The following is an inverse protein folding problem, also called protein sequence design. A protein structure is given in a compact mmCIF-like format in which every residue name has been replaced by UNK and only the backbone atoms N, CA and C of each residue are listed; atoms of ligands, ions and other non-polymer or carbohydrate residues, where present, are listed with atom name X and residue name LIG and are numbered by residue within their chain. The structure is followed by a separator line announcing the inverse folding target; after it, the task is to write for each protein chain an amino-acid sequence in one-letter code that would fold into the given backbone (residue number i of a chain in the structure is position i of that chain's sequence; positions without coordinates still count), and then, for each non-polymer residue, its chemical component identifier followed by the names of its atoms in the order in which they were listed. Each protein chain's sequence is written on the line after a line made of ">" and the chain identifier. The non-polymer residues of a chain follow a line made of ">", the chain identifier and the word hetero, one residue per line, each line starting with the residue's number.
data_IF_483952587420
#
_entry.id   IF_483952587420
#
_cell.length_a   1.000
_cell.length_b   1.000
_cell.length_c   1.000
_cell.angle_alpha   90.00
_cell.angle_beta   90.00
_cell.angle_gamma   90.00
#
_symmetry.space_group_name_H-M   'P 1'
#
loop_
_entity.id
_entity.type
_entity.pdbx_description
1 polymer ?
#
# COMPACT_ATOMS: atom_id res chain seq x y z
N UNK A 1 -24.33 -13.66 13.70
CA UNK A 1 -23.44 -13.15 12.88
C UNK A 1 -23.74 -13.25 11.45
N UNK A 2 -23.80 -12.34 10.87
CA UNK A 2 -24.21 -11.94 9.40
C UNK A 2 -22.67 -11.64 8.73
N UNK A 3 -22.32 -12.06 7.48
CA UNK A 3 -21.35 -11.71 6.90
C UNK A 3 -21.61 -11.58 5.63
N UNK A 4 -21.08 -10.65 4.68
CA UNK A 4 -21.39 -10.36 3.43
C UNK A 4 -20.43 -9.97 2.52
N UNK A 5 -20.01 -10.84 1.50
CA UNK A 5 -19.19 -10.25 0.37
C UNK A 5 -19.77 -10.40 -0.47
N UNK A 6 -18.77 -9.11 -1.63
CA UNK A 6 -19.21 -9.28 -2.55
C UNK A 6 -18.32 -9.13 -3.97
N UNK A 7 -18.85 -9.65 -5.19
CA UNK A 7 -17.82 -9.56 -6.03
C UNK A 7 -17.38 -8.17 -6.92
N UNK A 8 -16.04 -7.52 -7.22
CA UNK A 8 -15.31 -6.29 -7.59
C UNK A 8 -16.52 -5.72 -8.57
N UNK A 9 -16.37 -4.91 -9.35
CA UNK A 9 -16.48 -4.16 -10.52
C UNK A 9 -16.01 -4.78 -11.57
N UNK A 10 -16.60 -5.44 -12.54
CA UNK A 10 -16.12 -6.10 -13.76
C UNK A 10 -15.39 -7.78 -13.41
N UNK A 11 -15.74 -8.03 -11.99
CA UNK A 11 -15.56 -9.44 -11.33
C UNK A 11 -16.47 -10.44 -11.28
N UNK A 12 -16.70 -11.49 -10.68
CA UNK A 12 -17.40 -12.43 -10.94
C UNK A 12 -19.02 -12.36 -11.59
N UNK A 13 -19.91 -11.81 -10.81
CA UNK A 13 -21.46 -11.35 -11.45
C UNK A 13 -21.29 -9.83 -10.96
N UNK A 14 -20.72 -8.84 -10.86
CA UNK A 14 -20.63 -7.57 -10.30
C UNK A 14 -20.34 -7.25 -12.45
N UNK A 15 -21.35 -5.87 -12.19
CA UNK A 15 -20.99 -5.47 -13.73
C UNK A 15 -19.88 -4.69 -13.47
N UNK A 16 -19.64 -3.64 -14.54
CA UNK A 16 -18.44 -2.72 -15.21
C UNK A 16 -17.17 -3.25 -16.00
N UNK A 17 -16.43 -2.81 -15.17
CA UNK A 17 -15.10 -2.88 -15.79
C UNK A 17 -13.75 -3.11 -14.10
N UNK A 18 -12.87 -4.20 -14.65
CA UNK A 18 -11.88 -3.78 -13.53
C UNK A 18 -10.92 -3.12 -13.41
N UNK A 19 -10.28 -2.49 -12.50
CA UNK A 19 -9.05 -1.29 -13.06
C UNK A 19 -8.25 -2.15 -11.54
N UNK A 20 -7.22 -2.45 -12.03
CA UNK A 20 -6.36 -2.51 -11.16
C UNK A 20 -5.74 -1.73 -10.02
N UNK A 21 -5.43 -0.42 -11.20
CA UNK A 21 -5.01 0.54 -10.50
C UNK A 21 -6.30 1.56 -10.09
N UNK A 22 -7.91 0.96 -9.67
CA UNK A 22 -8.81 2.05 -8.78
C UNK A 22 -8.03 2.76 -7.69
N UNK A 23 -8.08 4.02 -7.39
CA UNK A 23 -8.10 4.25 -6.30
C UNK A 23 -8.85 4.17 -4.96
N UNK A 24 -8.24 3.76 -4.04
CA UNK A 24 -8.36 3.05 -2.48
C UNK A 24 -9.36 4.07 -2.20
N UNK A 25 -9.79 5.25 -2.13
CA UNK A 25 -11.03 5.89 -2.30
C UNK A 25 -12.20 5.61 -2.72
N UNK A 26 -11.91 5.45 -3.93
CA UNK A 26 -13.50 4.42 -4.79
C UNK A 26 -13.95 3.13 -4.23
N UNK A 27 -12.67 2.55 -4.16
CA UNK A 27 -13.11 1.24 -3.52
C UNK A 27 -13.77 0.79 -2.06
N UNK A 28 -13.31 2.25 -1.23
CA UNK A 28 -14.04 2.38 -0.04
C UNK A 28 -15.24 2.85 -0.21
N UNK A 29 -16.16 3.94 -1.16
CA UNK A 29 -17.46 4.08 -1.81
C UNK A 29 -18.02 2.70 -1.84
N UNK A 30 -17.01 1.89 -2.77
CA UNK A 30 -17.77 0.17 -2.80
C UNK A 30 -18.43 -0.32 -1.34
N UNK A 31 -17.41 0.00 -0.67
CA UNK A 31 -17.99 -0.37 0.99
C UNK A 31 -19.27 0.13 1.57
N UNK A 32 -19.06 1.32 1.60
CA UNK A 32 -20.09 2.24 1.80
C UNK A 32 -21.25 2.28 0.92
N UNK A 33 -21.46 1.70 -0.21
CA UNK A 33 -22.70 1.56 -0.73
C UNK A 33 -23.15 0.06 -0.80
N UNK A 34 -22.51 -0.99 -0.05
CA UNK A 34 -22.75 -2.35 -0.20
C UNK A 34 -23.20 -2.04 1.55
N UNK A 35 -23.13 -1.00 2.49
CA UNK A 35 -23.70 -1.01 3.55
C UNK A 35 -25.02 -0.43 3.34
N UNK A 36 -25.06 0.42 2.92
CA UNK A 36 -26.19 1.28 2.52
C UNK A 36 -27.47 0.18 1.60
N UNK A 37 -27.04 -0.36 0.81
CA UNK A 37 -27.95 -1.45 0.25
C UNK A 37 -28.32 -2.68 1.42
N UNK A 38 -27.52 -2.71 2.32
CA UNK A 38 -27.99 -3.72 3.87
C UNK A 38 -28.98 -2.57 4.70
N UNK A 39 -28.67 -1.69 5.29
CA UNK A 39 -29.70 -0.73 5.57
C UNK A 39 -30.63 -0.86 5.13
N UNK A 40 -30.59 -0.35 3.53
CA UNK A 40 -32.30 -0.14 3.08
C UNK A 40 -33.37 -1.22 3.30
N UNK A 41 -32.13 -2.22 2.59
CA UNK A 41 -33.06 -3.32 2.97
C UNK A 41 -33.33 -4.29 4.14
N UNK A 42 -33.57 -3.37 5.07
CA UNK A 42 -33.41 -3.73 6.65
C UNK A 42 -32.91 -5.00 6.97
N UNK A 43 -31.72 -5.50 6.42
CA UNK A 43 -30.86 -6.55 6.35
C UNK A 43 -30.75 -6.50 8.42
N UNK A 44 -30.85 -7.79 9.41
CA UNK A 44 -30.82 -7.37 10.05
C UNK A 44 -29.72 -8.15 10.72
N UNK A 45 -29.38 -6.49 11.55
CA UNK A 45 -27.74 -6.36 12.20
C UNK A 45 -26.74 -5.59 11.05
N UNK A 46 -27.42 -4.35 9.91
CA UNK A 46 -26.86 -3.47 9.45
C UNK A 46 -26.44 -2.66 10.11
N UNK A 47 -27.28 -2.40 11.75
CA UNK A 47 -27.00 -0.43 12.01
C UNK A 47 -25.70 -0.84 12.99
N UNK A 48 -24.76 -2.03 12.90
CA UNK A 48 -23.97 -2.37 13.62
C UNK A 48 -23.06 -3.01 13.14
N UNK A 49 -22.03 -2.54 12.06
CA UNK A 49 -20.84 -3.10 11.02
C UNK A 49 -19.37 -2.97 11.45
N UNK A 50 -19.28 -4.23 11.01
CA UNK A 50 -17.64 -4.65 11.00
C UNK A 50 -16.97 -4.60 10.35
N UNK A 51 -15.51 -4.14 9.56
CA UNK A 51 -14.85 -4.80 8.40
C UNK A 51 -13.93 -5.53 8.52
N UNK A 52 -13.62 -6.78 7.90
CA UNK A 52 -12.48 -7.65 7.68
C UNK A 52 -11.97 -7.53 6.34
N UNK A 53 -10.56 -6.82 6.61
CA UNK A 53 -9.98 -6.15 5.22
C UNK A 53 -8.75 -6.81 5.10
N UNK A 54 -8.47 -7.43 4.10
CA UNK A 54 -7.48 -8.39 3.60
C UNK A 54 -6.54 -7.40 2.57
N UNK A 55 -5.44 -7.30 2.89
CA UNK A 55 -4.44 -7.37 1.89
C UNK A 55 -4.46 -5.82 1.38
N UNK A 56 -4.90 -5.09 0.39
CA UNK A 56 -5.16 -3.87 0.10
C UNK A 56 -6.66 -2.79 0.71
N UNK A 57 -7.03 -3.74 1.09
CA UNK A 57 -8.30 -3.54 2.11
C UNK A 57 -8.34 -2.83 3.48
N UNK A 58 -6.60 -3.24 3.73
CA UNK A 58 -6.37 -2.76 5.16
C UNK A 58 -6.26 -1.46 4.71
N UNK A 59 -5.96 -0.63 3.31
CA UNK A 59 -6.18 0.68 3.32
C UNK A 59 -7.39 1.24 3.15
N UNK A 60 -8.21 0.43 2.38
CA UNK A 60 -9.54 0.65 2.41
C UNK A 60 -10.46 1.11 3.34
N UNK A 61 -10.54 -0.33 4.51
CA UNK A 61 -11.39 0.28 5.19
C UNK A 61 -11.14 1.18 6.37
N UNK A 62 -10.32 1.41 6.66
CA UNK A 62 -9.68 3.08 7.01
C UNK A 62 -10.64 4.67 6.37
N UNK A 63 -10.36 4.54 5.09
CA UNK A 63 -11.46 5.60 4.60
C UNK A 63 -12.32 5.59 4.41
N UNK A 64 -13.54 4.13 4.55
CA UNK A 64 -14.69 3.94 4.73
C UNK A 64 -15.01 4.21 6.08
N UNK A 65 -14.25 3.61 7.34
CA UNK A 65 -14.31 3.91 8.60
C UNK A 65 -15.19 5.35 8.98
N UNK A 66 -13.81 6.44 8.49
CA UNK A 66 -13.55 7.88 8.53
C UNK A 66 -14.65 8.42 7.90
N UNK A 67 -15.72 7.84 6.97
CA UNK A 67 -16.95 8.64 6.12
C UNK A 67 -17.99 7.94 6.94
N UNK A 68 -18.01 6.42 7.32
CA UNK A 68 -19.47 6.27 7.79
C UNK A 68 -19.68 6.02 9.58
N UNK A 69 -19.88 6.47 10.28
CA UNK A 69 -20.17 6.50 11.74
C UNK A 69 -20.66 4.77 12.45
N UNK A 70 -21.26 4.42 11.29
CA UNK A 70 -22.18 2.79 11.50
C UNK A 70 -20.86 1.61 11.77
N UNK A 71 -19.90 2.13 10.89
CA UNK A 71 -18.62 0.83 11.29
C UNK A 71 -18.30 1.48 12.65
N UNK A 72 -18.26 -0.27 13.32
CA UNK A 72 -18.19 0.25 14.92
C UNK A 72 -16.19 -0.15 14.90
N UNK A 73 -15.61 -1.01 14.49
CA UNK A 73 -14.45 -1.38 14.05
C UNK A 73 -14.05 -2.09 12.62
N UNK A 74 -12.53 -2.14 12.60
CA UNK A 74 -11.65 -3.09 11.36
C UNK A 74 -11.29 -4.02 11.95
N UNK A 75 -10.89 -5.33 11.42
CA UNK A 75 -9.85 -5.90 11.42
C UNK A 75 -9.09 -5.62 10.09
N UNK A 76 -7.35 -5.83 9.74
CA UNK A 76 -6.53 -5.28 9.22
C UNK A 76 -5.79 -6.66 8.97
N UNK A 77 -5.77 -6.97 8.19
CA UNK A 77 -5.18 -8.77 7.74
C UNK A 77 -4.03 -8.53 6.53
N UNK A 78 -2.97 -8.34 7.05
CA UNK A 78 -2.07 -7.88 5.84
C UNK A 78 -2.07 -6.87 4.81
N UNK A 79 -2.44 -5.69 5.05
CA UNK A 79 -2.77 -4.83 4.98
C UNK A 79 -1.17 -3.55 5.47
N UNK A 80 -0.38 -3.80 5.17
CA UNK A 80 0.89 -2.52 5.60
C UNK A 80 0.83 -2.17 5.10
N UNK A 81 1.67 -0.86 4.64
CA UNK A 81 2.44 -0.21 4.21
C UNK A 81 2.61 -0.42 2.75
N UNK A 82 3.43 -0.15 1.47
CA UNK A 82 3.95 -0.84 0.42
C UNK A 82 5.34 -0.98 1.08
N UNK A 83 5.99 0.16 1.31
CA UNK A 83 7.29 0.51 1.27
C UNK A 83 7.73 -0.44 2.43
N UNK A 84 6.84 -0.59 3.46
CA UNK A 84 7.28 -1.68 4.94
C UNK A 84 6.80 -2.70 4.96
N UNK A 85 6.12 -3.18 3.81
CA UNK A 85 5.99 -4.79 3.07
C UNK A 85 7.20 -5.25 2.34
N UNK A 86 7.70 -4.23 1.24
CA UNK A 86 8.98 -4.74 0.76
C UNK A 86 10.49 -4.72 1.63
N UNK A 87 10.38 -3.56 2.47
CA UNK A 87 11.16 -4.08 3.56
C UNK A 87 11.14 -5.34 4.39
N UNK A 88 10.14 -5.65 4.84
CA UNK A 88 10.04 -7.40 5.42
C UNK A 88 10.18 -7.96 4.19
N UNK A 89 9.47 -8.15 2.97
CA UNK A 89 10.36 -9.09 2.16
C UNK A 89 11.91 -8.87 1.91
N UNK A 90 12.46 -8.23 1.93
CA UNK A 90 13.94 -8.40 1.84
C UNK A 90 14.54 -8.81 2.84
N UNK A 91 14.24 -8.14 4.19
CA UNK A 91 14.52 -8.85 5.58
C UNK A 91 14.36 -10.22 6.11
N UNK A 92 13.25 -10.89 5.35
CA UNK A 92 12.92 -12.13 5.90
C UNK A 92 13.62 -13.12 4.56
N UNK A 93 13.58 -12.42 3.44
CA UNK A 93 13.96 -13.58 2.08
C UNK A 93 15.84 -13.64 1.91
N UNK A 94 16.35 -12.44 2.06
CA UNK A 94 17.92 -12.26 1.61
C UNK A 94 18.73 -13.48 2.56
N UNK A 95 18.45 -13.62 4.06
CA UNK A 95 18.93 -14.40 4.68
C UNK A 95 18.82 -16.00 4.12
N UNK A 96 17.73 -15.86 3.39
CA UNK A 96 17.44 -17.83 2.83
C UNK A 96 17.95 -17.72 1.62
N UNK A 97 18.58 -17.26 0.94
CA UNK A 97 19.17 -16.91 -0.34
C UNK A 97 20.42 -16.75 0.14
N UNK A 98 21.31 -16.96 1.40
CA UNK A 98 22.58 -17.00 1.51
C UNK A 98 22.89 -15.76 2.14
N UNK A 99 22.55 -15.16 2.11
CA UNK A 99 23.31 -13.39 2.25
C UNK A 99 23.73 -13.33 4.16
N UNK A 100 24.75 -12.80 4.10
CA UNK A 100 25.44 -12.94 5.45
C UNK A 100 24.17 -11.52 5.65
N UNK A 101 24.37 -11.60 7.51
CA UNK A 101 23.60 -10.58 8.13
C UNK A 101 24.04 -8.99 8.28
N UNK A 102 25.14 -8.74 7.71
CA UNK A 102 25.96 -7.46 7.18
C UNK A 102 25.68 -6.97 6.16
N UNK A 103 25.28 -8.17 5.33
CA UNK A 103 24.96 -7.64 3.81
C UNK A 103 23.34 -7.71 3.89
N UNK A 104 22.72 -8.28 4.58
CA UNK A 104 21.28 -8.06 4.67
C UNK A 104 21.21 -6.62 5.21
N UNK A 105 21.74 -6.63 6.43
CA UNK A 105 21.68 -4.92 7.04
C UNK A 105 22.00 -4.11 5.91
N UNK A 106 23.49 -4.06 5.24
CA UNK A 106 23.47 -2.69 4.17
C UNK A 106 22.36 -2.71 3.57
N UNK A 107 21.85 -3.80 2.62
CA UNK A 107 20.94 -3.09 1.69
C UNK A 107 19.53 -3.18 2.35
N UNK A 108 18.91 -3.08 3.18
CA UNK A 108 18.12 -2.77 4.20
C UNK A 108 18.24 -1.59 4.92
N UNK A 109 20.18 -0.89 4.93
CA UNK A 109 20.04 0.44 5.40
C UNK A 109 20.25 1.50 4.13
N UNK A 110 20.64 0.85 3.04
CA UNK A 110 20.42 1.57 1.65
C UNK A 110 18.59 1.51 1.52
N UNK A 111 18.15 0.77 1.90
CA UNK A 111 16.59 1.03 0.91
C UNK A 111 15.89 2.14 1.99
N UNK A 112 16.15 2.24 3.63
CA UNK A 112 15.40 2.97 4.13
C UNK A 112 16.36 4.35 4.18
N UNK A 113 17.23 4.85 3.42
CA UNK A 113 18.37 6.02 2.99
C UNK A 113 17.51 6.50 1.49
N UNK A 114 17.59 5.63 0.98
CA UNK A 114 17.33 5.95 -0.59
C UNK A 114 15.51 6.58 -0.35
N UNK A 115 14.72 6.11 0.42
CA UNK A 115 13.27 6.19 0.53
C UNK A 115 13.31 7.82 1.52
N UNK A 116 14.18 7.89 2.42
CA UNK A 116 14.49 9.31 2.78
C UNK A 116 14.91 10.39 2.28
N UNK A 117 15.62 10.09 1.07
CA UNK A 117 16.26 11.14 0.00
C UNK A 117 15.27 11.79 -0.82
N UNK A 118 14.13 10.60 -1.40
CA UNK A 118 12.72 10.07 -2.09
C UNK A 118 12.22 11.00 -1.50
N UNK A 119 11.90 11.05 -0.62
CA UNK A 119 10.44 11.67 0.33
C UNK A 119 10.82 13.35 0.87
N UNK A 120 12.39 13.19 1.31
CA UNK A 120 12.63 14.55 1.69
C UNK A 120 12.70 15.53 0.46
N UNK A 121 12.75 15.06 -0.84
CA UNK A 121 12.93 15.98 -2.17
C UNK A 121 14.82 16.05 -2.37
N UNK A 122 15.38 15.41 -1.92
CA UNK A 122 16.89 15.00 -2.04
C UNK A 122 16.98 14.68 -3.50
N UNK A 123 18.46 14.87 -4.08
CA UNK A 123 18.69 14.75 -5.52
C UNK A 123 19.25 13.10 -5.77
N UNK A 124 18.74 13.26 -6.89
CA UNK A 124 19.42 11.68 -8.06
C UNK A 124 20.18 11.63 -7.47
N UNK A 125 21.82 12.22 -7.61
CA UNK A 125 23.09 12.04 -6.88
C UNK A 125 22.83 11.43 -5.59
N UNK A 126 22.53 12.00 -4.69
CA UNK A 126 22.22 11.57 -3.29
C UNK A 126 21.83 10.33 -3.29
N UNK A 127 20.29 9.76 -4.06
CA UNK A 127 19.95 8.61 -4.09
C UNK A 127 21.27 7.75 -4.66
N UNK A 128 21.71 7.94 -5.59
CA UNK A 128 22.40 6.90 -6.37
C UNK A 128 23.41 6.83 -5.65
N UNK A 129 23.83 7.63 -4.61
CA UNK A 129 25.18 7.25 -3.45
C UNK A 129 25.11 7.02 -2.47
N UNK A 130 23.59 6.54 -2.01
CA UNK A 130 23.20 6.14 -0.95
C UNK A 130 22.44 4.79 -1.36
N UNK A 131 22.46 3.99 -2.44
CA UNK A 131 21.96 3.05 -2.87
C UNK A 131 23.13 1.49 -3.70
N UNK A 132 24.16 2.14 -3.84
CA UNK A 132 24.92 1.77 -4.50
C UNK A 132 25.13 -0.15 -4.54
N UNK A 133 24.68 -0.71 -2.96
CA UNK A 133 24.43 -1.65 -3.79
C UNK A 133 23.10 -2.30 -4.21
N UNK A 134 22.14 -1.50 -3.16
CA UNK A 134 20.53 -1.92 -3.04
C UNK A 134 20.10 -1.85 -4.73
N UNK A 135 20.66 -0.93 -5.54
CA UNK A 135 19.88 -0.91 -7.05
C UNK A 135 20.96 -1.43 -7.79
N UNK A 136 21.68 -2.59 -7.45
CA UNK A 136 22.48 -3.33 -8.28
C UNK A 136 22.14 -5.16 -7.51
N UNK A 137 21.48 -5.40 -6.49
CA UNK A 137 21.06 -6.46 -6.22
C UNK A 137 19.89 -7.17 -7.28
N UNK A 138 20.20 -7.95 -7.65
CA UNK A 138 19.17 -8.67 -8.55
C UNK A 138 17.45 -9.18 -7.45
N UNK A 139 17.98 -9.84 -6.26
CA UNK A 139 17.07 -10.22 -5.77
C UNK A 139 16.25 -8.52 -5.13
N UNK A 140 16.71 -7.67 -4.59
CA UNK A 140 15.86 -6.46 -4.15
C UNK A 140 15.15 -6.04 -5.52
N UNK A 141 15.45 -6.52 -6.92
CA UNK A 141 14.32 -6.15 -7.31
C UNK A 141 13.24 -7.15 -7.90
N UNK A 142 13.48 -8.65 -7.41
CA UNK A 142 11.98 -9.01 -7.48
C UNK A 142 11.51 -8.55 -5.93
N UNK A 143 12.02 -8.39 -4.83
CA UNK A 143 11.43 -8.17 -3.32
C UNK A 143 10.36 -6.38 -3.64
N UNK A 144 11.63 -5.67 -4.08
CA UNK A 144 11.27 -3.95 -3.79
C UNK A 144 10.59 -3.52 -5.51
N UNK A 145 10.79 -4.12 -6.15
CA UNK A 145 10.83 -3.40 -7.88
C UNK A 145 11.89 -3.10 -8.29
N UNK A 146 12.37 -2.31 -9.68
CA UNK A 146 12.98 -1.95 -10.20
C UNK A 146 13.59 -0.70 -10.06
N UNK A 147 14.50 -0.44 -9.35
CA UNK A 147 15.08 0.62 -8.47
C UNK A 147 16.09 1.65 -9.63
N UNK A 148 16.21 1.01 -10.83
CA UNK A 148 17.38 1.78 -11.58
C UNK A 148 16.79 2.56 -12.48
N UNK A 149 15.95 3.68 -11.93
CA UNK A 149 14.79 4.71 -12.64
C UNK A 149 16.17 5.79 -13.00
N UNK A 150 16.28 6.24 -14.54
CA UNK A 150 16.99 7.59 -14.74
C UNK A 150 16.31 8.81 -14.10
N UNK A 151 17.34 9.54 -14.63
CA UNK A 151 16.87 10.53 -13.51
C UNK A 151 15.63 11.54 -13.60
N UNK A 152 15.20 11.38 -14.92
CA UNK A 152 13.95 11.80 -15.50
C UNK A 152 12.75 11.41 -15.16
N UNK A 153 13.02 10.32 -14.46
CA UNK A 153 11.58 9.05 -13.98
C UNK A 153 12.08 9.88 -12.43
N UNK A 154 12.92 9.44 -11.78
CA UNK A 154 13.06 9.61 -10.39
C UNK A 154 12.45 10.71 -10.23
N UNK A 155 13.32 12.23 -10.95
CA UNK A 155 12.70 13.92 -10.49
C UNK A 155 11.46 14.18 -10.70
N UNK A 156 10.74 13.44 -11.54
CA UNK A 156 8.70 13.45 -12.41
C UNK A 156 8.50 13.19 -11.36
N UNK A 157 8.99 11.20 -10.85
CA UNK A 157 7.98 10.81 -9.71
C UNK A 157 7.91 11.48 -8.38
N UNK A 158 9.52 11.96 -7.93
CA UNK A 158 9.44 12.96 -6.63
C UNK A 158 8.62 13.60 -6.39
N UNK A 159 8.88 14.36 -8.25
CA UNK A 159 8.06 15.97 -7.68
C UNK A 159 6.70 15.01 -7.72
N UNK A 160 5.53 14.40 -8.53
CA UNK A 160 4.62 13.90 -8.34
C UNK A 160 4.20 13.94 -7.01
N UNK A 161 5.17 12.68 -6.03
CA UNK A 161 5.03 12.75 -4.58
C UNK A 161 4.91 13.69 -4.06
N UNK A 162 6.00 14.31 -3.89
CA UNK A 162 6.01 15.91 -3.06
C UNK A 162 4.87 16.78 -3.53
N UNK A 163 3.92 17.03 -4.45
CA UNK A 163 2.89 17.82 -4.69
C UNK A 163 1.73 17.05 -3.71
N UNK A 164 1.51 15.89 -3.58
CA UNK A 164 0.39 15.28 -2.85
C UNK A 164 0.77 15.02 -1.49
N UNK A 165 1.91 14.82 -1.05
CA UNK A 165 2.71 14.23 0.12
C UNK A 165 1.61 14.59 1.34
N UNK A 166 1.58 16.23 1.34
CA UNK A 166 0.62 17.15 2.38
C UNK A 166 -0.42 16.89 2.72
N UNK A 167 -1.35 16.39 1.41
CA UNK A 167 -2.85 15.98 1.54
C UNK A 167 -3.11 14.76 2.41
N UNK A 168 -2.42 13.77 2.55
CA UNK A 168 -2.40 12.64 3.21
C UNK A 168 -1.51 12.38 4.42
N UNK A 169 -0.98 13.41 5.11
CA UNK A 169 -0.85 13.87 6.53
C UNK A 169 0.05 12.56 6.88
N UNK A 170 1.39 12.20 5.56
CA UNK A 170 2.61 11.40 6.40
C UNK A 170 3.21 12.13 7.64
N UNK A 171 3.57 11.81 8.70
CA UNK A 171 4.31 12.51 9.16
C UNK A 171 5.89 11.78 9.14
N UNK A 172 7.10 12.68 8.76
CA UNK A 172 8.13 11.81 8.30
C UNK A 172 8.75 11.03 9.44
#
# INVERSE_FOLDING_TARGET
>A
MLCVVWDKPGNGRSEGQFDQNQPVEESAQEVLDAIGYLQANNVPGSTKIGIWATSRGGWVAPIALSQDPDIEFWISVAGVPAEEQKYYLMRSNLPLEGRTQEETQRLLKEWVRGKQIFMQGGTYDEYLNATQHLRKDTSVFYFAGDLTLSRAQFEAEQKAFLEVRDQYGFDP
#
